data_IF_809154790124
#
_entry.id   IF_809154790124
#
_cell.length_a   1.000
_cell.length_b   1.000
_cell.length_c   1.000
_cell.angle_alpha   90.00
_cell.angle_beta   90.00
_cell.angle_gamma   90.00
#
_symmetry.space_group_name_H-M   'P 1'
#
loop_
_entity.id
_entity.type
_entity.pdbx_description
1 polymer ?
#
# COMPACT_ATOMS: atom_id res chain seq x y z
N UNK A 1 -12.25 2.83 -22.30
CA UNK A 1 -11.03 3.99 -22.13
C UNK A 1 -12.10 3.90 -20.58
N UNK A 2 -11.70 3.81 -19.01
CA UNK A 2 -12.61 4.31 -17.96
C UNK A 2 -12.14 5.65 -17.45
N UNK A 3 -12.80 6.18 -17.04
CA UNK A 3 -12.23 7.72 -15.76
C UNK A 3 -12.35 7.57 -14.77
N UNK A 4 -11.18 7.65 -14.05
CA UNK A 4 -11.43 7.61 -12.73
C UNK A 4 -11.70 8.75 -12.42
N UNK A 5 -12.48 8.62 -11.40
CA UNK A 5 -12.97 10.07 -10.04
C UNK A 5 -12.57 9.08 -8.75
N UNK A 6 -11.78 10.59 -7.81
CA UNK A 6 -11.78 10.77 -6.68
C UNK A 6 -12.86 11.43 -6.30
N UNK A 7 -13.32 10.78 -5.02
CA UNK A 7 -14.50 11.34 -4.20
C UNK A 7 -14.78 10.57 -3.24
N UNK A 8 -15.53 11.95 -2.37
CA UNK A 8 -16.02 11.37 -0.91
C UNK A 8 -16.94 11.12 -0.53
N UNK A 9 -17.40 9.90 0.31
CA UNK A 9 -18.75 9.20 0.25
C UNK A 9 -19.38 10.52 1.71
N UNK A 10 -19.90 10.60 1.45
CA UNK A 10 -20.91 11.46 3.05
C UNK A 10 -22.50 11.28 3.08
N UNK A 11 -22.58 11.16 4.12
CA UNK A 11 -24.14 10.56 3.99
C UNK A 11 -25.01 10.22 2.96
N UNK A 12 -24.14 8.57 2.61
CA UNK A 12 -24.32 8.19 0.86
C UNK A 12 -24.87 8.66 -0.09
N UNK A 13 -24.35 10.11 -0.15
CA UNK A 13 -23.67 11.09 -1.05
C UNK A 13 -22.59 10.79 -1.64
N UNK A 14 -22.00 10.61 -3.06
CA UNK A 14 -20.59 10.94 -3.87
C UNK A 14 -20.55 12.33 -3.75
N UNK A 15 -19.32 12.61 -3.05
CA UNK A 15 -19.27 14.03 -3.48
C UNK A 15 -17.55 14.13 -4.15
N UNK A 16 -17.98 15.03 -4.76
CA UNK A 16 -16.24 15.36 -5.43
C UNK A 16 -16.56 16.72 -6.66
N UNK A 17 -15.24 17.38 -6.50
CA UNK A 17 -15.24 18.87 -7.23
C UNK A 17 -15.65 18.62 -8.65
N UNK A 18 -15.12 17.29 -8.99
CA UNK A 18 -15.18 17.05 -10.57
C UNK A 18 -16.48 16.12 -10.47
N UNK A 19 -17.43 16.18 -10.06
CA UNK A 19 -18.67 15.69 -10.35
C UNK A 19 -19.86 16.18 -11.25
N UNK A 20 -19.11 17.18 -12.20
CA UNK A 20 -20.18 17.72 -13.23
C UNK A 20 -19.29 17.55 -14.48
N UNK A 21 -17.64 16.87 -14.23
CA UNK A 21 -17.82 16.41 -15.82
C UNK A 21 -18.07 14.89 -15.96
N UNK A 22 -19.18 14.24 -15.26
CA UNK A 22 -19.68 12.89 -14.93
C UNK A 22 -20.91 13.16 -16.05
N UNK A 23 -20.96 12.26 -17.03
CA UNK A 23 -22.19 12.19 -18.08
C UNK A 23 -23.44 11.96 -16.62
N UNK A 24 -24.39 12.41 -16.96
CA UNK A 24 -26.33 12.43 -16.23
C UNK A 24 -26.35 10.96 -16.18
N UNK A 25 -26.25 9.68 -16.77
CA UNK A 25 -26.56 7.98 -16.71
C UNK A 25 -24.99 7.67 -17.01
N UNK A 26 -24.44 6.66 -15.85
CA UNK A 26 -22.93 6.14 -16.61
C UNK A 26 -23.68 4.57 -15.53
N UNK A 27 -22.73 3.61 -15.71
CA UNK A 27 -22.80 2.41 -15.01
C UNK A 27 -21.32 2.37 -14.43
N UNK A 28 -21.25 2.08 -13.40
CA UNK A 28 -19.77 2.82 -12.53
C UNK A 28 -19.42 1.81 -11.50
N UNK A 29 -18.04 1.19 -11.34
CA UNK A 29 -17.19 0.58 -10.72
C UNK A 29 -16.69 1.45 -9.44
N UNK A 30 -17.44 0.91 -8.09
CA UNK A 30 -16.69 1.76 -7.01
C UNK A 30 -16.15 0.86 -6.00
N UNK A 31 -14.88 1.64 -6.01
CA UNK A 31 -13.47 0.76 -4.89
C UNK A 31 -13.43 1.93 -4.51
N UNK A 32 -13.99 1.03 -2.53
CA UNK A 32 -13.86 1.83 -1.82
C UNK A 32 -12.32 1.62 -1.02
N UNK A 33 -11.49 2.92 -0.74
CA UNK A 33 -10.40 3.11 0.05
C UNK A 33 -10.43 2.81 1.32
N UNK A 34 -10.42 1.95 2.03
CA UNK A 34 -10.33 2.28 3.14
C UNK A 34 -9.36 3.25 3.67
N UNK A 35 -9.04 3.66 4.79
CA UNK A 35 -8.06 4.55 5.46
C UNK A 35 -7.41 3.33 6.15
N UNK A 36 -6.08 3.79 5.76
CA UNK A 36 -5.03 2.05 5.61
C UNK A 36 -5.34 2.75 7.61
N UNK A 37 -5.53 2.15 8.37
CA UNK A 37 -5.80 2.45 9.95
C UNK A 37 -4.27 2.45 10.12
N UNK A 38 -3.51 3.54 10.49
CA UNK A 38 -2.09 4.04 11.26
C UNK A 38 -1.52 2.91 11.16
N UNK A 39 -0.47 2.17 10.23
CA UNK A 39 0.15 1.24 10.14
C UNK A 39 1.26 2.00 11.10
N UNK A 40 1.16 1.40 12.29
CA UNK A 40 1.43 1.58 13.41
C UNK A 40 2.90 1.47 13.81
N UNK A 41 3.48 2.56 13.53
CA UNK A 41 5.27 2.58 12.94
C UNK A 41 5.64 1.21 14.02
N UNK A 42 5.83 -0.09 13.45
CA UNK A 42 6.32 -1.18 13.86
C UNK A 42 7.87 -0.95 14.34
N UNK A 43 8.08 -0.46 16.02
CA UNK A 43 9.24 -0.31 16.30
C UNK A 43 10.19 -1.86 16.75
N UNK A 44 11.05 -2.34 15.25
CA UNK A 44 12.00 -3.29 15.55
C UNK A 44 13.41 -3.05 16.30
N UNK A 45 13.28 -1.95 17.53
CA UNK A 45 14.38 -1.61 18.58
C UNK A 45 14.23 -3.06 19.25
N UNK A 46 13.14 -3.36 19.72
CA UNK A 46 13.08 -4.80 20.52
C UNK A 46 14.09 -6.08 20.03
N UNK A 47 13.96 -5.76 18.57
CA UNK A 47 14.41 -6.82 18.14
C UNK A 47 15.96 -6.69 17.50
N UNK A 48 16.39 -5.61 18.16
CA UNK A 48 17.77 -5.63 17.88
C UNK A 48 18.83 -5.89 18.54
N UNK A 49 19.67 -6.42 18.18
CA UNK A 49 20.59 -7.73 19.09
C UNK A 49 19.84 -9.23 19.93
N UNK A 50 18.95 -9.55 19.17
CA UNK A 50 18.05 -10.44 19.48
C UNK A 50 18.22 -11.52 18.46
N UNK A 51 18.64 -10.79 17.28
CA UNK A 51 18.60 -12.10 16.51
C UNK A 51 20.13 -12.69 16.22
N UNK A 52 20.02 -13.59 16.58
CA UNK A 52 21.20 -14.51 16.15
C UNK A 52 21.05 -15.52 15.05
N UNK A 53 22.35 -14.61 13.93
CA UNK A 53 22.60 -15.65 12.95
C UNK A 53 23.18 -17.13 12.88
N UNK A 54 22.44 -17.72 12.21
CA UNK A 54 22.88 -19.37 12.45
C UNK A 54 23.55 -20.33 11.43
N UNK A 55 24.01 -19.56 10.17
CA UNK A 55 24.44 -19.22 9.35
C UNK A 55 26.43 -19.54 8.95
N UNK A 56 26.91 -20.06 8.30
CA UNK A 56 28.28 -19.72 7.79
C UNK A 56 28.77 -18.43 7.32
N UNK A 57 28.76 -16.89 7.71
CA UNK A 57 28.87 -16.01 7.30
C UNK A 57 30.07 -15.65 6.03
N UNK A 58 30.63 -16.60 6.16
CA UNK A 58 31.85 -16.75 5.31
C UNK A 58 31.52 -17.09 3.83
N UNK A 59 31.03 -18.98 4.21
CA UNK A 59 30.37 -19.14 2.90
C UNK A 59 29.02 -18.09 2.21
N UNK A 60 28.50 -17.81 2.76
CA UNK A 60 26.96 -16.82 2.05
C UNK A 60 27.83 -16.05 1.68
N UNK A 61 28.40 -15.25 2.19
CA UNK A 61 29.53 -14.23 1.16
C UNK A 61 30.16 -14.85 0.03
N UNK A 62 31.03 -15.88 -0.17
CA UNK A 62 31.78 -16.53 -1.25
C UNK A 62 30.10 -16.93 -2.36
N UNK A 63 29.10 -17.27 -1.70
CA UNK A 63 27.93 -17.75 -2.67
C UNK A 63 27.45 -16.33 -3.74
N UNK A 64 27.37 -15.63 -2.83
CA UNK A 64 26.92 -13.93 -3.41
C UNK A 64 28.02 -13.30 -4.25
N UNK A 65 29.19 -13.80 -4.03
CA UNK A 65 30.34 -13.13 -4.51
C UNK A 65 30.52 -13.57 -6.50
N UNK A 66 29.98 -15.32 -6.06
CA UNK A 66 30.12 -16.21 -7.49
C UNK A 66 28.98 -15.90 -8.24
N UNK A 67 28.43 -14.50 -8.03
CA UNK A 67 26.83 -14.31 -9.12
C UNK A 67 26.84 -13.24 -9.68
N UNK A 68 28.36 -12.59 -9.84
CA UNK A 68 28.41 -11.10 -10.13
C UNK A 68 30.05 -11.26 -10.84
#
# INVERSE_FOLDING_TARGET
>A
MYTTIEADIENGQVKSPEIQKLPSVAHVLITLLTPSGDKGSYDFSSLSGRLKWSGNAVEEQRKLRDEW
#
